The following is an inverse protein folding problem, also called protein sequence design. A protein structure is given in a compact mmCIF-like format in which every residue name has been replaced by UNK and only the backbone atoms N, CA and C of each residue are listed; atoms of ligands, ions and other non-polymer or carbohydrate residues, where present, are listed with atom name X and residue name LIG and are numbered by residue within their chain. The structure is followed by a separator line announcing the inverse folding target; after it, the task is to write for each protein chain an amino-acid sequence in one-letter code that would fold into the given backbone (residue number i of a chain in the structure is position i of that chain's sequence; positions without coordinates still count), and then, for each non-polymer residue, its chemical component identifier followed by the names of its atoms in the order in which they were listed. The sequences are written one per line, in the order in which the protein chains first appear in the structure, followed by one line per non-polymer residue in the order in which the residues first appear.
data_IF_362634839953
#
_entry.id   IF_362634839953
#
_cell.length_a   1.000
_cell.length_b   1.000
_cell.length_c   1.000
_cell.angle_alpha   90.00
_cell.angle_beta   90.00
_cell.angle_gamma   90.00
#
_symmetry.space_group_name_H-M   'P 1'
#
loop_
_entity.id
_entity.type
_entity.pdbx_description
1 polymer ?
#
# COMPACT_ATOMS: atom_id res chain seq x y z
N UNK A 1 12.37 26.44 35.42
CA UNK A 1 13.31 25.29 36.52
C UNK A 1 13.62 25.14 35.78
N UNK A 2 15.06 24.44 36.43
CA UNK A 2 15.65 23.34 35.81
C UNK A 2 15.43 21.97 35.77
N UNK A 3 15.16 21.37 34.68
CA UNK A 3 15.28 19.68 34.85
C UNK A 3 15.26 18.98 35.64
N UNK A 4 16.86 18.95 36.22
CA UNK A 4 17.36 18.17 37.02
C UNK A 4 16.91 19.03 38.95
N UNK A 5 16.07 19.90 39.14
CA UNK A 5 15.69 20.29 39.89
C UNK A 5 13.64 19.73 40.26
N UNK A 6 13.58 18.94 39.50
CA UNK A 6 11.75 18.07 39.76
C UNK A 6 12.12 17.38 40.39
N UNK A 7 11.17 16.68 41.43
CA UNK A 7 10.97 15.54 41.98
C UNK A 7 11.08 14.19 41.40
N UNK A 8 11.83 13.47 42.25
CA UNK A 8 11.60 11.90 41.20
C UNK A 8 10.43 11.62 40.83
N UNK A 9 9.37 11.79 41.25
CA UNK A 9 7.81 11.19 40.66
C UNK A 9 7.45 12.10 39.37
N UNK A 10 7.80 13.43 39.17
CA UNK A 10 7.49 14.13 37.85
C UNK A 10 8.72 13.62 36.80
N UNK A 11 9.95 13.39 37.54
CA UNK A 11 10.70 12.69 36.26
C UNK A 11 10.69 11.28 35.68
N UNK A 12 10.00 10.61 36.48
CA UNK A 12 9.43 8.77 36.34
C UNK A 12 7.95 9.41 35.27
N UNK A 13 7.39 10.23 35.79
CA UNK A 13 5.85 10.52 34.97
C UNK A 13 6.12 11.03 33.41
N UNK A 14 7.42 11.76 33.62
CA UNK A 14 8.17 12.40 32.47
C UNK A 14 8.72 11.24 31.22
N UNK A 15 9.46 10.27 31.80
CA UNK A 15 10.09 9.31 31.23
C UNK A 15 8.61 8.32 30.99
N UNK A 16 7.89 8.56 31.46
CA UNK A 16 6.87 7.12 30.71
C UNK A 16 5.37 7.90 29.94
N UNK A 17 5.74 9.01 29.57
CA UNK A 17 5.66 9.62 28.27
C UNK A 17 6.68 10.09 26.79
N UNK A 18 7.51 9.14 27.00
CA UNK A 18 8.44 9.56 25.73
C UNK A 18 8.50 8.85 24.57
N UNK A 19 8.18 8.78 23.73
CA UNK A 19 7.26 8.39 22.02
C UNK A 19 8.21 6.84 22.09
N UNK A 20 9.19 6.98 22.19
CA UNK A 20 9.96 5.66 22.03
C UNK A 20 11.30 5.09 22.89
N UNK A 21 11.97 4.32 22.70
CA UNK A 21 12.90 3.67 23.55
C UNK A 21 14.09 4.86 23.32
N UNK A 22 14.61 5.29 21.58
CA UNK A 22 15.36 5.85 21.30
C UNK A 22 15.34 7.16 21.90
N UNK A 23 14.13 8.18 22.08
CA UNK A 23 14.22 9.15 22.85
C UNK A 23 14.37 8.96 24.67
N UNK A 24 13.80 7.81 24.80
CA UNK A 24 14.42 6.98 26.63
C UNK A 24 15.94 7.13 25.81
N UNK A 25 16.65 6.74 25.60
CA UNK A 25 18.02 6.27 25.93
C UNK A 25 18.82 7.69 25.66
N UNK A 26 18.33 8.28 24.61
CA UNK A 26 19.08 9.85 24.50
C UNK A 26 18.70 10.48 25.79
N UNK A 27 17.48 10.90 26.57
CA UNK A 27 16.85 11.49 27.52
C UNK A 27 17.24 11.03 28.83
N UNK A 28 17.97 9.73 29.08
CA UNK A 28 18.57 9.72 30.06
C UNK A 28 19.70 9.44 30.86
N UNK A 29 20.26 9.69 29.14
CA UNK A 29 21.74 10.01 29.15
C UNK A 29 21.96 11.84 29.57
N UNK A 30 20.78 12.68 29.48
CA UNK A 30 21.48 13.69 29.15
C UNK A 30 21.57 14.54 30.74
N UNK A 31 21.16 13.53 32.29
CA UNK A 31 21.10 13.91 33.40
C UNK A 31 21.40 12.59 34.30
N UNK A 32 22.09 13.04 34.72
CA UNK A 32 22.58 11.51 36.25
C UNK A 32 21.06 11.51 37.18
N UNK A 33 20.72 12.91 37.17
CA UNK A 33 19.27 12.59 38.38
C UNK A 33 18.33 11.60 37.20
N UNK A 34 18.10 11.70 35.80
CA UNK A 34 17.12 11.28 35.28
C UNK A 34 17.69 9.71 34.87
N UNK A 35 18.75 9.16 34.81
CA UNK A 35 19.44 8.08 34.61
C UNK A 35 18.89 7.00 36.05
N UNK A 36 19.21 7.95 37.33
CA UNK A 36 18.78 7.37 38.46
C UNK A 36 17.35 7.05 38.68
N UNK A 37 16.44 7.49 38.34
CA UNK A 37 14.95 7.85 38.49
C UNK A 37 14.95 6.58 37.65
N UNK A 38 15.36 6.83 36.48
CA UNK A 38 15.17 5.01 35.31
C UNK A 38 15.58 4.02 36.33
N UNK A 39 16.70 3.72 36.74
CA UNK A 39 17.49 2.89 37.45
C UNK A 39 16.39 2.49 38.52
N UNK A 40 16.16 2.73 39.21
CA UNK A 40 14.99 3.03 40.10
C UNK A 40 13.43 2.31 39.69
N UNK A 41 13.27 2.54 38.34
CA UNK A 41 11.77 1.91 37.81
C UNK A 41 11.84 2.09 36.26
N UNK A 42 12.54 0.88 36.20
CA UNK A 42 12.65 0.67 34.82
C UNK A 42 12.01 -0.31 34.20
N UNK A 43 11.48 -0.97 34.86
CA UNK A 43 10.32 -2.31 34.54
C UNK A 43 9.07 -1.28 34.15
N UNK A 44 8.25 -0.28 35.03
CA UNK A 44 7.69 0.43 35.08
C UNK A 44 7.50 1.75 33.48
N UNK A 45 8.62 2.03 32.96
CA UNK A 45 8.88 3.45 32.72
C UNK A 45 9.16 1.76 31.02
N UNK A 46 9.82 0.95 31.02
CA UNK A 46 9.83 0.43 29.81
C UNK A 46 8.64 -0.14 29.28
N UNK A 47 7.95 -0.72 30.37
CA UNK A 47 6.56 -0.70 29.48
C UNK A 47 5.64 0.40 29.30
N UNK A 48 5.75 1.41 30.06
CA UNK A 48 4.99 2.80 29.58
C UNK A 48 5.54 3.04 27.68
N UNK A 49 6.85 3.04 28.18
CA UNK A 49 7.25 3.32 26.36
C UNK A 49 7.01 2.54 25.57
N UNK A 50 7.34 1.25 25.70
CA UNK A 50 6.36 0.01 24.72
C UNK A 50 4.95 0.43 24.92
N UNK A 51 3.93 0.90 25.91
CA UNK A 51 2.68 1.37 25.16
C UNK A 51 2.37 2.17 24.43
N UNK A 52 3.74 2.90 24.90
CA UNK A 52 3.91 4.94 23.82
C UNK A 52 3.98 4.43 22.25
N UNK A 53 5.25 3.19 21.68
CA UNK A 53 5.29 2.92 20.90
C UNK A 53 4.61 2.19 20.01
N UNK A 54 3.87 1.15 20.45
CA UNK A 54 3.00 -0.06 20.32
C UNK A 54 1.59 0.60 19.89
N UNK A 55 1.03 1.60 20.78
CA UNK A 55 -0.07 1.87 20.75
C UNK A 55 -1.08 1.05 21.91
N UNK A 56 -2.02 0.81 22.28
CA UNK A 56 -3.46 0.27 22.65
C UNK A 56 -2.58 -1.20 23.57
N UNK A 57 -3.11 -1.89 24.93
CA UNK A 57 -2.32 -2.28 25.44
C UNK A 57 -2.74 -4.20 25.23
N UNK A 58 -3.90 -3.91 24.71
CA UNK A 58 -4.28 -5.30 23.77
C UNK A 58 -3.32 -5.17 22.18
N UNK A 59 -2.53 -4.90 21.66
CA UNK A 59 -1.50 -4.74 20.88
C UNK A 59 -0.41 -5.57 21.18
N UNK A 60 0.37 -5.13 22.18
CA UNK A 60 1.70 -5.26 23.36
C UNK A 60 1.58 -6.87 22.98
N UNK A 61 1.12 -8.07 23.59
CA UNK A 61 1.14 -9.52 23.30
C UNK A 61 1.80 -9.71 22.16
N UNK A 62 1.26 -9.26 20.93
CA UNK A 62 1.67 -9.79 19.83
C UNK A 62 2.70 -9.29 19.03
N UNK A 63 3.10 -7.93 19.55
CA UNK A 63 4.14 -7.01 19.17
C UNK A 63 5.46 -8.02 20.06
N UNK A 64 4.91 -7.93 20.93
CA UNK A 64 6.21 -8.17 21.98
C UNK A 64 6.58 -9.74 21.63
N UNK A 65 5.72 -10.89 21.06
CA UNK A 65 5.48 -12.07 20.18
C UNK A 65 6.94 -12.12 18.99
N UNK A 66 6.25 -10.71 18.21
CA UNK A 66 7.17 -10.79 17.16
C UNK A 66 8.63 -9.61 17.30
N UNK A 67 8.86 -9.72 18.66
CA UNK A 67 10.04 -8.68 19.05
C UNK A 67 10.84 -9.79 19.79
N UNK A 68 10.11 -11.44 20.14
CA UNK A 68 11.38 -12.29 20.61
C UNK A 68 11.60 -13.26 19.25
N UNK A 69 11.21 -13.08 18.67
CA UNK A 69 11.45 -13.80 17.34
C UNK A 69 12.88 -13.58 16.58
N UNK A 70 13.05 -12.19 16.79
CA UNK A 70 13.80 -10.92 15.66
C UNK A 70 14.99 -11.43 16.20
N UNK A 71 15.56 -11.06 17.77
CA UNK A 71 16.69 -10.72 17.95
C UNK A 71 17.74 -12.06 18.13
N UNK A 72 16.87 -13.39 17.98
CA UNK A 72 17.80 -14.16 17.32
C UNK A 72 17.23 -14.88 16.26
N UNK A 73 18.11 -14.67 14.98
CA UNK A 73 18.52 -15.59 14.23
C UNK A 73 19.54 -17.39 14.63
N UNK A 74 19.36 -16.84 16.12
CA UNK A 74 20.23 -17.92 17.01
C UNK A 74 18.80 -18.30 17.92
N UNK A 75 17.57 -18.04 17.55
CA UNK A 75 16.56 -19.08 18.41
C UNK A 75 16.96 -20.50 17.70
N UNK A 76 17.62 -20.87 17.79
CA UNK A 76 17.80 -22.57 17.18
C UNK A 76 16.78 -23.41 18.27
N UNK A 77 15.51 -23.59 17.58
CA UNK A 77 14.42 -24.34 17.96
C UNK A 77 15.31 -25.39 18.66
N UNK A 78 15.29 -25.54 19.95
CA UNK A 78 15.96 -26.73 20.71
C UNK A 78 15.59 -28.01 19.79
N UNK A 79 16.17 -28.60 18.61
CA UNK A 79 15.89 -29.90 18.06
C UNK A 79 15.48 -30.88 19.11
N UNK A 80 15.66 -31.33 20.26
CA UNK A 80 15.94 -31.96 21.23
C UNK A 80 14.85 -32.21 22.77
N UNK A 81 13.70 -31.12 22.47
CA UNK A 81 13.08 -30.72 23.66
C UNK A 81 11.59 -30.57 22.53
N UNK A 82 10.82 -31.71 22.67
CA UNK A 82 9.37 -31.40 21.49
C UNK A 82 8.47 -30.73 21.83
N UNK A 83 8.47 -29.63 22.65
CA UNK A 83 7.24 -28.86 23.39
C UNK A 83 8.17 -27.57 23.18
N UNK A 84 9.04 -26.81 22.44
CA UNK A 84 9.18 -25.25 22.18
C UNK A 84 8.32 -24.53 21.69
N UNK A 85 6.77 -24.87 22.22
CA UNK A 85 5.59 -24.06 21.43
C UNK A 85 6.48 -22.89 22.05
N UNK A 86 6.06 -22.05 20.93
CA UNK A 86 6.57 -20.38 20.94
C UNK A 86 5.45 -19.65 22.29
N UNK A 87 5.84 -19.18 23.39
CA UNK A 87 5.34 -18.46 24.45
C UNK A 87 4.05 -18.00 24.22
N UNK A 88 2.82 -18.11 24.91
CA UNK A 88 1.81 -17.69 24.68
C UNK A 88 1.44 -16.30 24.28
N UNK A 89 0.59 -15.30 24.24
CA UNK A 89 0.37 -13.91 24.00
C UNK A 89 0.76 -13.11 25.91
N UNK A 90 0.03 -14.01 26.33
CA UNK A 90 -0.19 -14.18 27.89
C UNK A 90 0.87 -14.10 28.68
N UNK A 91 1.93 -15.52 28.64
CA UNK A 91 2.91 -15.51 28.85
C UNK A 91 4.17 -14.32 28.72
N UNK A 92 4.09 -13.84 27.27
CA UNK A 92 5.13 -12.67 26.74
C UNK A 92 4.88 -11.66 27.14
N UNK A 93 3.32 -11.18 27.65
CA UNK A 93 3.53 -10.08 28.32
C UNK A 93 4.12 -9.57 29.89
N UNK A 94 4.58 -11.21 30.56
CA UNK A 94 5.17 -10.92 32.09
C UNK A 94 6.34 -11.06 31.69
N UNK A 95 7.11 -11.54 30.56
CA UNK A 95 8.58 -11.67 29.81
C UNK A 95 9.17 -9.97 30.16
N UNK A 96 10.54 -10.65 30.74
CA UNK A 96 11.30 -9.35 31.01
C UNK A 96 11.90 -8.59 29.51
N UNK A 97 11.28 -7.31 29.13
CA UNK A 97 11.88 -6.80 28.30
C UNK A 97 13.31 -6.14 27.94
N UNK A 98 14.26 -7.18 27.53
CA UNK A 98 15.89 -6.56 27.23
C UNK A 98 16.01 -5.54 26.12
N UNK A 99 17.02 -4.89 25.83
CA UNK A 99 16.89 -3.77 24.97
C UNK A 99 16.97 -4.42 23.49
N UNK A 100 17.20 -5.61 23.48
CA UNK A 100 16.78 -6.11 22.02
C UNK A 100 16.04 -6.35 21.15
N UNK A 101 14.80 -6.50 22.36
CA UNK A 101 13.28 -6.74 22.33
C UNK A 101 13.22 -5.44 22.04
N UNK A 102 13.45 -4.23 22.73
CA UNK A 102 12.97 -3.21 22.70
C UNK A 102 13.86 -2.57 21.50
N UNK A 103 14.70 -2.98 20.77
CA UNK A 103 14.93 -2.32 19.36
C UNK A 103 14.28 -2.71 18.08
N UNK A 104 13.78 -4.12 18.72
CA UNK A 104 12.82 -4.59 17.44
C UNK A 104 11.62 -4.32 17.58
N UNK A 105 11.13 -3.39 18.58
CA UNK A 105 9.58 -3.18 18.95
C UNK A 105 9.89 -1.40 18.13
N UNK A 106 11.14 -0.64 18.58
CA UNK A 106 11.02 0.10 17.35
C UNK A 106 11.09 0.10 15.99
N UNK A 107 11.41 -0.70 15.61
CA UNK A 107 11.90 -1.31 14.16
C UNK A 107 10.29 -1.66 13.56
N UNK A 108 9.47 -2.19 14.49
CA UNK A 108 8.43 -2.61 13.61
C UNK A 108 7.20 -1.85 13.67
N UNK A 109 7.34 -0.75 14.67
CA UNK A 109 6.33 -0.28 15.31
C UNK A 109 5.92 1.11 14.25
N UNK A 110 6.77 1.31 13.69
CA UNK A 110 6.50 2.56 12.37
C UNK A 110 5.78 1.65 11.00
N UNK A 111 6.21 0.56 10.98
CA UNK A 111 5.94 -0.09 9.91
C UNK A 111 4.76 -0.40 9.93
N UNK A 112 4.58 -1.13 10.74
CA UNK A 112 2.74 -1.12 11.24
C UNK A 112 1.88 -0.21 11.28
N UNK A 113 2.59 1.11 12.37
CA UNK A 113 1.97 2.29 11.43
C UNK A 113 1.48 2.83 10.21
N UNK A 114 2.49 2.44 9.94
CA UNK A 114 2.35 3.42 8.51
C UNK A 114 1.70 2.49 7.54
N UNK A 115 1.45 1.10 7.76
CA UNK A 115 0.30 0.26 7.16
C UNK A 115 -1.09 0.62 7.46
N UNK A 116 -1.01 1.09 8.72
CA UNK A 116 -2.40 1.22 9.04
C UNK A 116 -2.77 2.81 8.71
N UNK A 117 -1.74 3.54 8.55
CA UNK A 117 -2.16 4.78 7.65
C UNK A 117 -2.67 4.71 6.43
N UNK A 118 -1.91 3.78 5.27
CA UNK A 118 -2.28 3.62 4.26
C UNK A 118 -4.02 2.90 4.10
N UNK A 119 -4.00 1.77 5.36
CA UNK A 119 -5.19 0.54 5.39
C UNK A 119 -6.32 1.83 5.19
N UNK A 120 -5.95 2.89 6.41
CA UNK A 120 -7.49 3.50 6.60
C UNK A 120 -7.58 4.82 5.62
N UNK A 121 -6.48 4.80 4.97
CA UNK A 121 -6.05 6.14 3.73
C UNK A 121 -6.76 5.20 2.87
N UNK A 122 -7.11 3.76 2.35
CA UNK A 122 -7.27 3.55 1.38
C UNK A 122 -9.15 2.81 1.60
N UNK A 123 -9.39 2.56 2.34
CA UNK A 123 -10.15 1.23 3.26
C UNK A 123 -11.37 1.90 3.85
N UNK A 124 -11.20 3.07 5.18
CA UNK A 124 -11.37 3.93 6.23
C UNK A 124 -12.17 5.39 5.39
N UNK A 125 -10.84 5.98 5.51
CA UNK A 125 -11.26 7.18 4.81
C UNK A 125 -10.39 8.04 3.49
N UNK A 126 -10.58 8.17 2.70
CA UNK A 126 -10.29 8.76 1.40
C UNK A 126 -9.37 9.72 1.01
N UNK A 127 -9.92 10.57 2.37
CA UNK A 127 -9.94 12.21 3.06
C UNK A 127 -8.47 12.59 3.30
N UNK A 128 -7.58 11.40 4.04
CA UNK A 128 -7.01 11.71 5.10
C UNK A 128 -5.59 10.58 4.70
N UNK A 129 -4.28 11.12 4.92
CA UNK A 129 -3.03 10.56 4.30
C UNK A 129 -3.00 9.59 5.86
N UNK A 130 -3.76 10.18 6.78
CA UNK A 130 -3.07 9.68 8.61
C UNK A 130 -4.23 8.95 8.95
N UNK A 131 -3.82 7.53 9.95
CA UNK A 131 -5.12 6.73 10.01
C UNK A 131 -6.25 7.43 10.62
N UNK A 132 -7.45 7.57 10.70
CA UNK A 132 -8.90 7.60 10.99
C UNK A 132 -9.78 6.62 11.92
N UNK A 133 -9.14 5.19 11.83
CA UNK A 133 -9.55 4.31 12.50
C UNK A 133 -9.74 4.52 14.28
N UNK A 134 -10.98 4.23 14.52
CA UNK A 134 -11.24 4.24 15.78
C UNK A 134 -10.16 3.47 16.61
N UNK A 135 -10.44 3.68 18.41
CA UNK A 135 -8.88 3.45 18.93
C UNK A 135 -9.16 1.60 18.81
N UNK A 136 -10.30 1.14 18.73
CA UNK A 136 -10.55 -0.10 18.59
C UNK A 136 -10.31 -0.79 16.85
N UNK A 137 -10.91 -0.35 16.15
CA UNK A 137 -10.49 -0.28 14.71
C UNK A 137 -8.60 -0.74 14.92
N UNK A 138 -8.13 0.71 14.93
CA UNK A 138 -6.91 0.40 15.03
C UNK A 138 -5.79 -0.54 15.83
N UNK A 139 -6.80 -0.90 17.06
CA UNK A 139 -5.96 -2.34 18.43
C UNK A 139 -6.29 -3.57 17.00
N UNK A 140 -7.64 -3.60 16.19
CA UNK A 140 -7.90 -4.80 15.71
C UNK A 140 -6.92 -4.92 14.77
N UNK A 141 -6.64 -3.87 13.91
CA UNK A 141 -5.75 -3.85 12.60
C UNK A 141 -4.14 -4.26 13.04
N UNK A 142 -3.87 -3.38 14.08
CA UNK A 142 -2.05 -3.87 14.60
C UNK A 142 -1.92 -5.13 15.31
N UNK A 143 -3.10 -5.35 16.03
CA UNK A 143 -2.59 -6.91 16.58
C UNK A 143 -2.77 -7.63 15.23
N UNK A 144 -4.12 -7.65 14.29
CA UNK A 144 -3.97 -8.33 13.54
C UNK A 144 -2.47 -8.48 12.26
N UNK A 145 -2.04 -7.31 12.32
CA UNK A 145 -0.63 -7.24 11.49
C UNK A 145 0.72 -7.60 12.13
N UNK A 146 1.03 -7.51 13.45
CA UNK A 146 1.44 -8.21 13.97
C UNK A 146 2.00 -9.47 13.86
N UNK A 147 0.36 -9.96 14.09
CA UNK A 147 0.29 -11.78 13.88
C UNK A 147 0.80 -12.33 13.02
N UNK A 148 0.66 -11.45 11.62
CA UNK A 148 0.67 -11.85 10.20
C UNK A 148 2.11 -11.63 10.38
N UNK A 149 2.77 -10.75 10.78
CA UNK A 149 4.37 -10.45 10.30
C UNK A 149 4.77 -11.87 11.44
N UNK A 150 4.47 -12.04 12.78
CA UNK A 150 5.11 -13.35 13.30
C UNK A 150 4.81 -14.90 12.52
N UNK A 151 3.89 -14.93 11.87
CA UNK A 151 3.65 -15.94 11.21
C UNK A 151 4.81 -16.23 9.92
N UNK A 152 4.87 -15.09 9.15
CA UNK A 152 5.65 -14.36 8.35
C UNK A 152 7.16 -15.59 8.59
N UNK A 153 7.88 -14.81 9.92
CA UNK A 153 8.63 -14.82 10.25
C UNK A 153 9.17 -16.08 11.28
N UNK A 154 7.60 -17.00 11.59
CA UNK A 154 8.38 -18.24 12.08
C UNK A 154 8.46 -19.50 11.20
N UNK A 155 7.66 -19.14 9.90
CA UNK A 155 7.63 -20.04 8.84
C UNK A 155 8.34 -19.69 7.98
N UNK A 156 8.48 -18.73 7.56
CA UNK A 156 9.84 -18.16 5.88
C UNK A 156 10.51 -19.54 5.34
N UNK A 157 11.34 -20.17 6.46
CA UNK A 157 11.96 -21.09 5.68
C UNK A 157 11.33 -22.30 5.65
N UNK A 158 11.22 -23.01 4.30
CA UNK A 158 10.44 -24.38 4.42
C UNK A 158 11.00 -25.12 5.29
N UNK A 159 10.08 -25.98 6.14
CA UNK A 159 10.63 -27.38 6.47
C UNK A 159 11.64 -28.12 5.09
N UNK A 160 12.20 -29.02 5.69
CA UNK A 160 12.92 -29.93 5.51
C UNK A 160 11.96 -31.25 5.24
N UNK A 161 11.24 -31.39 3.80
CA UNK A 161 10.57 -32.53 3.25
C UNK A 161 8.98 -32.57 3.87
N UNK A 162 9.37 -32.62 5.41
CA UNK A 162 7.88 -33.74 5.80
C UNK A 162 6.89 -33.22 6.69
N UNK A 163 7.25 -31.65 7.33
CA UNK A 163 6.20 -31.08 8.42
C UNK A 163 5.24 -29.96 7.75
N UNK A 164 4.79 -29.43 6.34
CA UNK A 164 4.16 -28.85 5.87
C UNK A 164 3.43 -27.96 6.45
N UNK A 165 1.98 -28.93 7.10
CA UNK A 165 0.90 -28.05 7.48
C UNK A 165 0.37 -28.10 8.73
N UNK A 166 1.31 -29.14 9.72
CA UNK A 166 0.97 -29.51 11.15
C UNK A 166 0.81 -28.08 11.77
N UNK A 167 2.60 -27.74 12.22
CA UNK A 167 2.41 -26.32 13.26
C UNK A 167 1.97 -24.98 12.48
N UNK A 168 2.04 -24.90 11.10
CA UNK A 168 1.24 -23.63 11.22
C UNK A 168 -0.53 -23.59 11.45
N UNK A 169 -0.97 -25.15 11.38
CA UNK A 169 -2.25 -25.37 11.65
C UNK A 169 -2.29 -24.61 13.53
N UNK A 170 -1.59 -24.87 14.03
CA UNK A 170 -2.06 -24.60 15.54
C UNK A 170 -1.54 -23.28 15.76
N UNK A 171 -0.88 -22.77 15.02
CA UNK A 171 -0.83 -21.27 15.28
C UNK A 171 -2.21 -20.24 15.28
N UNK A 172 -3.04 -20.76 14.18
CA UNK A 172 -4.36 -20.49 13.82
C UNK A 172 -5.32 -21.04 14.70
N UNK A 173 -4.93 -22.33 15.28
CA UNK A 173 -6.10 -22.91 16.17
C UNK A 173 -6.11 -22.01 17.84
N UNK A 174 -5.32 -21.58 18.26
CA UNK A 174 -5.22 -20.79 19.04
C UNK A 174 -6.02 -19.37 19.16
N UNK A 175 -6.14 -18.95 17.88
CA UNK A 175 -6.77 -17.33 17.81
C UNK A 175 -8.43 -18.25 17.77
N UNK A 176 -9.55 -17.05 18.48
CA UNK A 176 -10.93 -17.07 18.16
C UNK A 176 -11.04 -16.66 16.81
N UNK A 177 -12.58 -16.54 16.17
CA UNK A 177 -13.10 -16.59 14.86
C UNK A 177 -12.90 -15.48 14.42
N UNK A 178 -13.05 -14.55 15.67
CA UNK A 178 -12.79 -13.19 14.90
C UNK A 178 -11.29 -12.52 14.57
N UNK A 179 -10.61 -12.88 15.95
CA UNK A 179 -9.05 -12.54 15.96
C UNK A 179 -8.67 -13.21 14.60
N UNK A 180 -9.28 -14.51 14.40
CA UNK A 180 -8.76 -15.46 12.38
C UNK A 180 -8.94 -14.52 11.70
N UNK A 181 -10.40 -13.82 11.56
CA UNK A 181 -10.85 -13.07 10.31
C UNK A 181 -9.58 -11.48 10.32
N UNK A 182 -9.38 -10.49 11.32
CA UNK A 182 -9.00 -9.90 11.63
C UNK A 182 -7.49 -10.39 10.74
N UNK A 183 -6.77 -11.36 11.53
CA UNK A 183 -5.41 -11.70 10.65
C UNK A 183 -5.52 -11.95 9.23
N UNK A 184 -6.41 -12.61 8.48
CA UNK A 184 -6.90 -12.68 7.69
C UNK A 184 -6.78 -11.21 6.56
N UNK A 185 -7.76 -10.67 7.05
CA UNK A 185 -7.73 -8.89 6.55
C UNK A 185 -6.29 -8.56 6.66
N UNK A 186 -5.69 -8.64 7.52
CA UNK A 186 -4.98 -7.64 7.57
C UNK A 186 -3.16 -8.35 6.48
N UNK A 187 -3.49 -9.83 6.34
CA UNK A 187 -2.33 -10.52 5.05
C UNK A 187 -3.02 -9.63 3.48
N UNK A 188 -4.30 -10.85 3.65
CA UNK A 188 -4.99 -9.99 2.49
C UNK A 188 -4.43 -8.36 1.72
N UNK A 189 -4.96 -7.09 2.83
CA UNK A 189 -4.40 -5.84 2.56
C UNK A 189 -2.92 -5.99 1.95
N UNK A 190 -2.06 -6.60 2.82
CA UNK A 190 -0.52 -6.84 2.23
C UNK A 190 -0.47 -7.46 1.01
N UNK A 191 -1.14 -8.36 0.37
CA UNK A 191 -1.63 -8.81 -1.16
C UNK A 191 -2.09 -7.85 -1.81
N UNK A 192 -2.89 -7.06 -1.23
CA UNK A 192 -3.60 -5.81 -1.99
C UNK A 192 -2.54 -4.40 -2.48
N UNK A 193 -1.71 -4.19 -1.18
CA UNK A 193 -0.41 -3.01 -1.79
C UNK A 193 0.15 -3.82 -2.99
N UNK A 194 0.74 -5.14 -2.67
CA UNK A 194 2.20 -5.68 -4.04
C UNK A 194 1.05 -5.58 -5.38
N UNK A 195 -0.13 -6.17 -5.44
CA UNK A 195 -1.11 -6.41 -6.71
C UNK A 195 -1.19 -4.50 -6.89
N UNK A 196 -1.46 -3.28 -6.32
CA UNK A 196 -1.46 -2.24 -6.67
C UNK A 196 0.28 -1.60 -6.98
N UNK A 197 1.28 -2.18 -6.39
CA UNK A 197 2.69 -2.34 -7.16
C UNK A 197 2.81 -2.11 -8.20
N UNK A 198 2.46 -4.22 -8.40
CA UNK A 198 2.81 -4.17 -9.82
C UNK A 198 1.56 -3.93 -10.91
N UNK A 199 0.56 -2.93 -10.40
CA UNK A 199 -0.22 -2.68 -11.50
C UNK A 199 0.91 -1.04 -12.09
N UNK A 200 1.56 -0.28 -10.63
CA UNK A 200 2.17 0.56 -11.44
C UNK A 200 3.01 0.76 -11.85
N UNK A 201 4.07 -0.96 -12.01
CA UNK A 201 5.00 -1.03 -12.61
C UNK A 201 4.82 -0.98 -14.17
N UNK A 202 3.68 -1.51 -14.41
CA UNK A 202 3.23 -1.85 -16.29
C UNK A 202 4.11 -3.15 -16.52
N UNK A 203 4.44 -3.99 -15.60
CA UNK A 203 4.88 -5.63 -15.82
C UNK A 203 3.89 -6.29 -16.91
N UNK A 204 3.65 -5.66 -18.46
CA UNK A 204 2.71 -6.16 -18.74
C UNK A 204 3.38 -8.23 -19.60
N UNK A 205 3.64 -8.34 -17.77
CA UNK A 205 3.24 -10.09 -18.18
C UNK A 205 2.15 -10.91 -18.85
N UNK A 206 2.10 -11.66 -19.48
CA UNK A 206 0.64 -12.00 -20.61
C UNK A 206 -0.15 -13.05 -19.54
N UNK A 207 0.38 -12.89 -18.42
CA UNK A 207 0.10 -13.55 -17.36
C UNK A 207 -0.46 -12.77 -16.25
N UNK A 208 -1.92 -12.15 -16.45
CA UNK A 208 -2.29 -11.08 -14.84
C UNK A 208 -2.04 -11.75 -13.83
N UNK A 209 -1.61 -11.64 -12.89
CA UNK A 209 -0.90 -12.84 -11.90
C UNK A 209 -2.21 -12.13 -11.05
N UNK A 210 -3.05 -13.58 -10.52
CA UNK A 210 -4.25 -13.63 -10.14
C UNK A 210 -3.99 -13.24 -8.73
N UNK A 211 -4.91 -12.63 -7.99
CA UNK A 211 -5.03 -11.74 -6.52
C UNK A 211 -4.21 -13.27 -5.42
N UNK A 212 -4.17 -14.27 -6.19
CA UNK A 212 -3.62 -15.50 -5.09
C UNK A 212 -2.04 -15.56 -5.24
N UNK A 213 -1.49 -15.51 -6.45
CA UNK A 213 -0.08 -15.30 -6.62
C UNK A 213 0.46 -14.00 -5.79
N UNK A 214 -0.61 -12.36 -5.20
CA UNK A 214 0.39 -11.78 -4.61
C UNK A 214 0.18 -11.91 -2.97
N UNK A 215 -1.25 -13.07 -2.76
CA UNK A 215 -1.60 -13.64 -1.50
C UNK A 215 -0.24 -14.30 -1.15
N UNK A 216 0.17 -15.01 -1.55
CA UNK A 216 1.59 -15.91 -1.34
C UNK A 216 2.83 -15.26 -1.24
N UNK A 217 2.89 -14.16 -2.06
CA UNK A 217 3.78 -13.35 -2.44
C UNK A 217 3.95 -12.38 -0.45
N UNK A 218 2.88 -12.29 -0.47
CA UNK A 218 2.53 -11.41 1.61
C UNK A 218 3.42 -12.10 2.40
N UNK A 219 3.98 -13.43 1.89
CA UNK A 219 4.79 -14.21 3.29
C UNK A 219 6.23 -13.48 3.52
N UNK A 220 6.38 -12.70 2.29
CA UNK A 220 7.79 -11.79 2.78
C UNK A 220 7.55 -11.04 3.89
N UNK A 221 6.34 -10.55 3.94
CA UNK A 221 6.38 -10.23 5.56
C UNK A 221 6.15 -8.28 5.51
N UNK A 222 5.13 -8.23 6.96
CA UNK A 222 4.64 -6.54 6.45
C UNK A 222 5.89 -5.46 6.00
N UNK A 223 6.89 -5.30 6.07
CA UNK A 223 8.24 -4.37 6.64
C UNK A 223 8.31 -4.09 4.82
N UNK A 224 8.63 -5.98 4.01
CA UNK A 224 9.08 -5.82 2.99
C UNK A 224 7.98 -5.22 1.75
N UNK A 225 6.41 -5.76 1.72
CA UNK A 225 5.35 -5.05 1.50
C UNK A 225 5.43 -3.64 1.25
N UNK A 226 5.31 -3.42 2.51
CA UNK A 226 5.56 -1.59 2.83
C UNK A 226 6.50 -1.15 2.15
N UNK A 227 7.43 -1.82 1.56
CA UNK A 227 9.36 -1.25 0.90
C UNK A 227 8.62 -1.34 -0.46
N UNK A 228 8.00 -2.00 -0.37
CA UNK A 228 7.60 -2.41 -2.16
C UNK A 228 7.20 -1.56 -2.54
N UNK A 229 5.81 -1.23 -1.82
CA UNK A 229 4.82 -0.23 -2.00
C UNK A 229 4.99 1.37 -2.26
N UNK A 230 6.20 1.41 -1.15
CA UNK A 230 7.04 2.98 -1.33
C UNK A 230 7.60 3.00 -2.28
N UNK A 231 8.85 1.92 -2.88
CA UNK A 231 9.86 2.46 -3.19
C UNK A 231 9.07 2.19 -5.03
N UNK A 232 7.90 1.12 -5.11
CA UNK A 232 7.69 0.63 -6.57
C UNK A 232 8.72 -0.18 -7.25
N UNK A 233 9.35 -0.77 -6.34
CA UNK A 233 9.99 -1.74 -6.98
C UNK A 233 9.62 -2.97 -6.92
N UNK A 234 9.14 -4.03 -7.80
CA UNK A 234 8.61 -5.28 -7.48
C UNK A 234 9.85 -5.84 -7.26
N UNK A 235 9.36 -7.17 -6.65
CA UNK A 235 10.35 -8.32 -6.24
C UNK A 235 9.84 -9.36 -6.32
N UNK A 236 10.30 -10.19 -7.19
CA UNK A 236 9.85 -11.68 -7.36
C UNK A 236 10.89 -12.73 -6.57
N UNK A 237 9.98 -13.17 -5.30
CA UNK A 237 10.71 -13.95 -4.31
C UNK A 237 11.15 -15.06 -4.91
N UNK A 238 12.29 -15.71 -4.81
CA UNK A 238 13.14 -16.54 -5.25
C UNK A 238 12.11 -18.16 -4.86
N UNK A 239 11.50 -18.13 -4.18
CA UNK A 239 10.81 -19.32 -2.99
C UNK A 239 9.63 -18.80 -2.36
N UNK A 240 8.61 -18.51 -3.50
CA UNK A 240 7.16 -18.55 -2.85
C UNK A 240 6.61 -20.00 -2.92
N UNK A 241 6.00 -20.13 -1.82
CA UNK A 241 5.60 -20.96 -1.70
C UNK A 241 3.52 -21.12 -2.05
N UNK A 242 2.77 -21.56 -3.04
CA UNK A 242 1.72 -21.45 -3.00
C UNK A 242 1.36 -21.68 -1.69
N UNK A 243 0.06 -21.08 -1.53
CA UNK A 243 -0.73 -20.91 -0.52
C UNK A 243 0.08 -20.97 1.74
N UNK A 244 1.08 -20.66 0.86
CA UNK A 244 1.84 -20.45 2.52
C UNK A 244 0.69 -20.19 3.60
N UNK A 245 0.16 -18.74 3.72
CA UNK A 245 -0.97 -18.26 4.80
C UNK A 245 -2.51 -19.20 4.23
N UNK A 246 -2.24 -18.57 3.35
CA UNK A 246 -4.24 -19.33 2.99
C UNK A 246 -4.67 -20.68 2.86
N UNK A 247 -3.49 -21.55 2.67
CA UNK A 247 -3.81 -23.10 2.46
C UNK A 247 -4.26 -23.31 4.39
N UNK A 248 -3.36 -22.91 5.39
CA UNK A 248 -3.42 -23.10 6.72
C UNK A 248 -4.74 -22.14 7.38
N UNK A 249 -4.71 -20.80 6.47
CA UNK A 249 -5.79 -20.28 6.89
C UNK A 249 -6.97 -20.57 6.85
N UNK A 250 -7.48 -20.93 5.83
CA UNK A 250 -9.02 -21.61 5.20
C UNK A 250 -9.27 -23.22 5.91
N UNK A 251 -8.30 -24.29 6.14
CA UNK A 251 -8.73 -24.96 6.77
C UNK A 251 -8.96 -24.97 7.92
N UNK A 252 -8.61 -23.82 8.82
CA UNK A 252 -9.17 -23.00 9.88
C UNK A 252 -10.55 -22.61 9.93
N UNK A 253 -11.01 -21.70 8.98
CA UNK A 253 -12.45 -21.31 8.79
C UNK A 253 -13.30 -22.66 8.24
N UNK A 254 -12.50 -23.52 8.08
CA UNK A 254 -13.67 -24.64 7.85
C UNK A 254 -13.93 -25.59 9.08
N UNK A 255 -12.93 -25.30 9.67
CA UNK A 255 -12.72 -25.84 11.05
C UNK A 255 -13.77 -25.65 11.97
N UNK A 256 -13.96 -23.86 11.73
CA UNK A 256 -15.23 -23.44 12.25
C UNK A 256 -16.34 -23.31 11.37
N UNK A 257 -16.97 -24.02 11.25
CA UNK A 257 -18.10 -24.17 10.17
C UNK A 257 -18.63 -23.20 9.60
N UNK A 258 -17.07 -22.26 8.62
CA UNK A 258 -17.55 -20.96 8.03
C UNK A 258 -17.43 -21.46 6.29
N UNK A 259 -18.58 -21.00 5.54
CA UNK A 259 -18.75 -21.21 4.04
C UNK A 259 -18.06 -20.14 3.48
N UNK A 260 -16.93 -20.55 2.39
CA UNK A 260 -16.09 -19.55 1.79
C UNK A 260 -16.42 -18.31 1.36
N UNK A 261 -17.83 -18.40 1.52
CA UNK A 261 -18.75 -16.66 1.03
C UNK A 261 -18.81 -16.05 1.81
N UNK A 262 -19.37 -16.51 2.77
CA UNK A 262 -19.37 -15.60 4.00
C UNK A 262 -18.36 -15.44 4.60
N UNK A 263 -17.19 -16.27 4.30
CA UNK A 263 -15.70 -16.11 4.90
C UNK A 263 -15.25 -15.11 4.37
N UNK A 264 -15.29 -14.58 2.64
CA UNK A 264 -15.32 -13.40 2.29
C UNK A 264 -15.34 -12.34 2.77
N UNK A 265 -16.99 -12.02 3.12
CA UNK A 265 -17.79 -11.16 3.57
C UNK A 265 -17.15 -10.36 4.62
N UNK A 266 -16.98 -11.36 5.82
CA UNK A 266 -16.70 -11.22 7.43
C UNK A 266 -15.43 -10.92 7.48
N UNK A 267 -14.71 -11.22 6.34
CA UNK A 267 -13.34 -10.70 6.16
C UNK A 267 -12.87 -9.42 5.63
N UNK A 268 -13.89 -8.51 4.56
CA UNK A 268 -13.96 -7.52 4.79
C UNK A 268 -14.51 -6.78 6.07
N UNK A 269 -15.10 -7.06 6.46
CA UNK A 269 -15.49 -6.66 7.87
C UNK A 269 -14.52 -6.39 8.96
N UNK A 270 -14.14 -7.73 9.14
CA UNK A 270 -13.50 -7.89 10.00
C UNK A 270 -12.94 -6.39 11.19
N UNK A 271 -12.12 -5.42 10.07
CA UNK A 271 -11.36 -4.54 11.20
C UNK A 271 -12.25 -3.31 10.89
N UNK A 272 -13.30 -3.21 10.57
CA UNK A 272 -13.82 -1.58 10.22
C UNK A 272 -14.95 -1.95 10.80
N UNK A 273 -15.78 -1.28 11.94
CA UNK A 273 -16.74 -0.87 12.28
C UNK A 273 -18.00 -0.22 11.14
N UNK A 274 -17.08 0.79 10.41
CA UNK A 274 -17.91 1.90 9.91
C UNK A 274 -16.87 2.66 9.26
N UNK A 275 -17.15 3.04 7.56
CA UNK A 275 -16.15 3.86 6.76
C UNK A 275 -16.94 5.68 6.20
N UNK A 276 -15.85 6.21 6.40
CA UNK A 276 -16.65 7.40 6.16
C UNK A 276 -16.23 7.58 4.76
N UNK A 277 -17.75 8.06 4.18
CA UNK A 277 -18.06 8.17 3.01
C UNK A 277 -18.43 7.04 1.91
N UNK A 278 -18.92 6.24 2.80
CA UNK A 278 -19.69 4.91 2.40
C UNK A 278 -20.78 5.29 1.20
N UNK A 279 -21.44 6.43 1.53
CA UNK A 279 -22.56 6.57 0.61
C UNK A 279 -22.10 7.64 -0.19
N UNK A 280 -20.63 8.04 -0.37
CA UNK A 280 -20.51 9.54 -1.26
C UNK A 280 -20.69 9.21 -2.50
N UNK A 281 -21.19 10.24 -3.16
CA UNK A 281 -21.77 9.92 -4.78
C UNK A 281 -20.50 10.90 -5.79
N UNK A 282 -20.55 10.18 -6.90
CA UNK A 282 -19.41 10.89 -7.98
C UNK A 282 -20.61 12.58 -8.00
N UNK A 283 -19.50 13.87 -8.08
CA UNK A 283 -19.62 15.07 -8.43
C UNK A 283 -19.96 15.22 -9.72
N UNK A 284 -19.32 14.22 -11.04
CA UNK A 284 -20.10 14.22 -12.26
C UNK A 284 -20.91 13.53 -12.79
N UNK A 285 -21.16 12.20 -11.97
CA UNK A 285 -22.15 11.06 -12.67
C UNK A 285 -23.35 11.38 -11.17
N UNK A 286 -23.48 11.68 -10.25
CA UNK A 286 -24.10 11.49 -9.16
C UNK A 286 -23.98 9.89 -9.04
N UNK A 287 -23.13 9.55 -9.29
CA UNK A 287 -23.48 7.30 -8.74
C UNK A 287 -22.79 7.33 -7.60
N UNK A 288 -23.20 6.60 -6.60
CA UNK A 288 -22.88 6.01 -5.59
C UNK A 288 -21.83 5.14 -5.53
N UNK A 289 -20.26 5.72 -5.11
CA UNK A 289 -19.64 4.95 -5.35
C UNK A 289 -18.61 4.52 -4.11
N UNK A 290 -19.20 5.20 -2.89
CA UNK A 290 -18.41 5.38 -1.72
C UNK A 290 -17.25 5.83 -1.64
N UNK A 291 -16.20 4.76 -0.96
CA UNK A 291 -14.80 5.25 -1.07
C UNK A 291 -14.08 4.96 -2.08
N UNK A 292 -14.77 4.63 -3.48
CA UNK A 292 -13.99 4.20 -4.65
C UNK A 292 -14.34 5.41 -5.34
N UNK A 293 -14.25 6.81 -4.83
CA UNK A 293 -13.86 7.74 -5.10
C UNK A 293 -12.64 8.82 -5.18
N UNK A 294 -12.42 9.39 -6.13
CA UNK A 294 -11.09 9.99 -6.55
C UNK A 294 -10.74 11.64 -6.28
N UNK A 295 -10.12 11.44 -5.06
CA UNK A 295 -10.04 13.28 -5.33
C UNK A 295 -8.52 13.92 -4.73
N UNK A 296 -8.00 15.29 -4.49
CA UNK A 296 -6.95 15.37 -4.55
C UNK A 296 -6.04 14.85 -3.09
N UNK A 297 -6.75 14.37 -2.65
CA UNK A 297 -6.33 13.79 -1.21
C UNK A 297 -5.77 12.60 -1.43
N UNK A 298 -6.45 11.65 -2.56
CA UNK A 298 -5.50 10.65 -2.73
C UNK A 298 -5.03 10.12 -4.46
N UNK A 299 -5.43 11.06 -5.34
CA UNK A 299 -4.89 10.77 -6.60
C UNK A 299 -3.05 10.23 -7.03
N UNK A 300 -2.57 10.27 -5.81
CA UNK A 300 -1.31 9.33 -5.78
C UNK A 300 -1.50 8.01 -5.41
N UNK A 301 -2.54 7.53 -5.35
CA UNK A 301 -3.10 6.17 -5.29
C UNK A 301 -3.51 5.67 -6.45
N UNK A 302 -3.74 6.53 -7.38
CA UNK A 302 -4.12 6.09 -8.96
C UNK A 302 -3.07 5.48 -9.49
N UNK A 303 -2.14 5.49 -9.30
CA UNK A 303 -0.11 4.82 -9.68
C UNK A 303 -0.89 3.33 -9.54
N UNK A 304 -2.10 3.03 -8.25
CA UNK A 304 -2.36 0.95 -8.75
C UNK A 304 -3.42 0.58 -9.05
N UNK A 305 -3.72 1.14 -10.11
CA UNK A 305 -4.79 1.39 -11.01
C UNK A 305 -4.40 1.81 -12.61
N UNK A 306 -3.57 3.22 -12.52
CA UNK A 306 -3.09 3.59 -13.87
C UNK A 306 -1.65 2.93 -14.12
N UNK A 307 -1.17 2.81 -14.76
CA UNK A 307 0.17 2.44 -15.14
C UNK A 307 0.62 3.67 -15.94
N UNK A 308 2.10 4.38 -15.76
CA UNK A 308 2.15 5.83 -16.79
C UNK A 308 2.27 4.96 -17.84
N UNK A 309 3.01 3.25 -18.31
CA UNK A 309 3.15 3.39 -19.55
C UNK A 309 2.04 3.02 -20.32
N UNK A 310 0.78 2.50 -19.61
CA UNK A 310 -0.50 2.55 -20.30
C UNK A 310 -1.35 3.81 -20.26
N UNK A 311 -0.54 5.19 -20.06
CA UNK A 311 -1.09 6.10 -20.03
C UNK A 311 -1.42 6.95 -22.05
N UNK A 312 -0.87 6.06 -22.75
CA UNK A 312 -1.41 6.01 -24.17
C UNK A 312 -2.17 5.37 -24.26
N UNK A 313 -3.08 4.39 -23.90
CA UNK A 313 -4.32 4.24 -24.03
C UNK A 313 -5.37 5.22 -23.93
N UNK A 314 -5.15 6.19 -23.18
CA UNK A 314 -6.43 7.66 -22.73
C UNK A 314 -6.01 8.58 -24.72
N UNK A 315 -4.90 7.83 -25.58
CA UNK A 315 -4.96 9.11 -26.83
C UNK A 315 -6.70 8.56 -27.64
N UNK A 316 -7.29 9.32 -27.88
CA UNK A 316 -8.50 9.19 -29.08
C UNK A 316 -8.23 8.94 -30.70
N UNK A 317 -8.82 7.53 -30.13
CA UNK A 317 -9.03 7.14 -31.57
C UNK A 317 -7.82 6.57 -32.36
N UNK A 318 -7.66 6.35 -33.37
CA UNK A 318 -6.42 6.08 -34.26
C UNK A 318 -4.76 6.32 -33.70
N UNK A 319 -5.09 7.67 -32.63
CA UNK A 319 -3.56 8.10 -31.89
C UNK A 319 -3.10 7.02 -30.68
N UNK A 320 -3.57 5.86 -30.48
CA UNK A 320 -3.25 5.02 -29.82
C UNK A 320 -2.24 4.14 -30.74
N UNK A 321 -2.47 3.64 -31.84
CA UNK A 321 -2.33 3.10 -32.52
C UNK A 321 -0.70 4.03 -33.29
N UNK A 322 -0.29 5.26 -32.70
CA UNK A 322 0.56 6.13 -33.22
C UNK A 322 1.71 6.34 -32.55
N UNK A 323 2.43 4.60 -33.10
CA UNK A 323 4.12 4.28 -32.23
C UNK A 323 5.05 5.63 -31.98
N UNK A 324 5.02 6.71 -32.96
CA UNK A 324 6.07 7.56 -33.32
C UNK A 324 5.85 8.52 -32.14
N UNK A 325 4.29 9.08 -31.50
CA UNK A 325 3.56 9.33 -30.59
C UNK A 325 3.81 9.05 -29.48
N UNK A 326 3.36 7.77 -29.38
CA UNK A 326 3.19 6.62 -28.19
C UNK A 326 4.93 6.48 -27.20
N UNK A 327 5.80 6.31 -28.30
CA UNK A 327 7.00 6.36 -27.94
C UNK A 327 7.57 7.46 -27.55
N UNK A 328 7.23 8.75 -27.78
CA UNK A 328 8.05 10.11 -27.27
C UNK A 328 7.12 10.27 -25.94
N UNK A 329 6.04 10.20 -25.92
CA UNK A 329 5.19 9.43 -24.28
C UNK A 329 6.00 8.57 -23.36
N UNK A 330 6.26 7.49 -23.88
CA UNK A 330 7.20 6.75 -22.81
C UNK A 330 8.25 6.93 -22.12
N UNK A 331 9.43 7.88 -23.45
CA UNK A 331 10.73 8.56 -23.44
C UNK A 331 10.11 9.73 -22.68
N UNK A 332 9.84 10.70 -22.27
CA UNK A 332 9.09 11.77 -21.27
C UNK A 332 9.31 11.07 -20.47
N UNK A 333 8.14 10.57 -20.11
CA UNK A 333 7.45 9.68 -18.97
C UNK A 333 9.03 9.12 -18.19
N UNK A 334 9.29 8.11 -18.74
CA UNK A 334 10.44 7.66 -18.57
C UNK A 334 12.12 8.57 -17.99
N UNK A 335 11.98 9.51 -18.77
CA UNK A 335 13.44 10.29 -18.62
C UNK A 335 12.78 11.31 -17.29
N UNK A 336 11.65 11.66 -16.73
CA UNK A 336 11.40 12.05 -15.66
C UNK A 336 12.36 11.71 -14.26
N UNK A 337 12.92 10.71 -14.31
CA UNK A 337 13.96 10.29 -13.48
C UNK A 337 15.14 9.66 -13.36
N UNK A 338 15.52 9.16 -14.90
CA UNK A 338 16.29 8.41 -14.72
C UNK A 338 17.78 8.94 -15.37
N UNK A 339 18.60 8.72 -14.45
CA UNK A 339 19.41 8.55 -14.50
C UNK A 339 20.62 7.50 -13.12
N UNK A 340 19.79 6.87 -12.76
CA UNK A 340 20.28 6.49 -11.77
C UNK A 340 18.98 4.72 -11.09
N UNK A 341 18.00 4.87 -11.40
CA UNK A 341 17.29 4.27 -10.80
C UNK A 341 16.07 3.53 -11.97
N UNK A 342 16.38 2.01 -12.22
CA UNK A 342 15.22 1.89 -13.47
C UNK A 342 13.28 1.56 -13.29
N UNK A 343 12.81 2.96 -12.42
CA UNK A 343 11.60 2.62 -12.24
C UNK A 343 11.40 4.10 -12.72
N UNK A 344 9.83 4.28 -13.13
CA UNK A 344 9.64 5.42 -13.09
C UNK A 344 8.89 6.00 -12.21
N UNK A 345 9.28 6.91 -11.45
CA UNK A 345 8.30 7.62 -10.55
C UNK A 345 8.00 8.49 -11.17
N UNK A 346 6.16 8.28 -11.43
CA UNK A 346 5.43 9.13 -12.28
C UNK A 346 4.06 10.25 -11.12
N UNK A 347 3.86 10.93 -10.24
CA UNK A 347 3.37 11.99 -9.96
C UNK A 347 1.84 12.08 -10.04
N UNK A 348 1.49 11.16 -9.84
CA UNK A 348 -0.44 11.07 -10.39
C UNK A 348 -0.97 12.72 -9.29
N UNK A 349 -0.15 12.79 -8.61
CA UNK A 349 -1.58 14.12 -7.47
C UNK A 349 -0.96 15.19 -8.57
N UNK A 350 0.25 15.60 -9.00
CA UNK A 350 0.66 16.70 -10.37
C UNK A 350 0.06 16.74 -11.37
N UNK A 351 -0.21 15.36 -11.94
CA UNK A 351 -0.74 15.05 -13.02
C UNK A 351 -1.88 14.58 -13.60
N UNK A 352 -3.07 14.94 -12.02
CA UNK A 352 -4.41 15.29 -12.10
C UNK A 352 -4.98 16.52 -11.98
N UNK A 353 -4.02 17.68 -10.83
CA UNK A 353 -4.30 18.63 -10.70
C UNK A 353 -3.99 19.43 -12.10
N UNK A 354 -3.10 19.13 -12.80
CA UNK A 354 -2.56 19.46 -14.53
C UNK A 354 -3.70 19.20 -15.16
N UNK A 355 -4.23 17.66 -15.03
CA UNK A 355 -5.47 17.81 -16.20
C UNK A 355 -6.86 18.21 -15.61
N UNK A 356 -7.23 18.13 -14.44
CA UNK A 356 -8.25 19.24 -14.15
C UNK A 356 -8.18 20.65 -14.51
N UNK A 357 -6.99 21.50 -14.24
CA UNK A 357 -7.02 22.84 -14.67
C UNK A 357 -6.59 22.50 -15.93
N UNK A 358 -6.47 21.75 -16.83
CA UNK A 358 -6.67 21.95 -18.59
C UNK A 358 -8.41 22.59 -19.00
N UNK A 359 -8.34 23.60 -19.69
CA UNK A 359 -9.30 24.23 -20.13
C UNK A 359 -10.41 24.82 -18.70
N UNK A 360 -10.91 25.76 -18.82
CA UNK A 360 -12.00 26.72 -17.93
C UNK A 360 -13.30 26.44 -17.97
N UNK A 361 -13.53 24.65 -18.77
CA UNK A 361 -14.90 24.11 -18.68
C UNK A 361 -15.67 24.23 -17.12
N UNK A 362 -16.56 24.71 -16.86
CA UNK A 362 -17.06 24.52 -15.23
C UNK A 362 -17.33 23.24 -14.65
N UNK A 363 -17.56 22.12 -15.56
CA UNK A 363 -17.92 20.88 -14.88
C UNK A 363 -16.71 20.25 -13.91
N UNK A 364 -15.82 20.34 -13.96
CA UNK A 364 -14.89 19.77 -13.33
C UNK A 364 -14.01 20.95 -12.37
N UNK A 365 -14.61 20.66 -10.59
CA UNK A 365 -13.95 21.02 -9.67
C UNK A 365 -13.01 20.40 -8.99
N UNK A 366 -11.63 21.02 -8.46
CA UNK A 366 -10.21 21.17 -8.32
C UNK A 366 -10.32 20.22 -6.64
N UNK A 367 -11.63 20.45 -6.43
CA UNK A 367 -11.57 20.05 -5.02
C UNK A 367 -13.04 18.79 -5.14
N UNK A 368 -13.42 18.41 -6.49
CA UNK A 368 -14.38 17.25 -6.46
C UNK A 368 -14.08 15.88 -5.78
N UNK A 369 -14.99 15.00 -5.87
CA UNK A 369 -14.82 13.46 -6.28
C UNK A 369 -15.05 12.40 -7.34
N UNK A 370 -14.46 11.91 -8.28
CA UNK A 370 -15.07 11.47 -8.98
C UNK A 370 -14.38 9.95 -9.06
N UNK A 371 -15.71 8.88 -9.18
CA UNK A 371 -15.71 7.91 -9.96
C UNK A 371 -14.48 7.36 -11.02
N UNK A 372 -14.31 6.09 -11.00
CA UNK A 372 -12.88 5.77 -11.70
C UNK A 372 -13.76 6.36 -13.33
N UNK A 373 -14.76 5.99 -13.85
CA UNK A 373 -15.27 5.74 -14.86
C UNK A 373 -15.36 7.70 -15.62
N UNK A 374 -15.21 8.16 -14.57
CA UNK A 374 -15.43 9.93 -14.95
C UNK A 374 -13.88 10.49 -14.98
N UNK A 375 -13.02 9.98 -13.70
CA UNK A 375 -11.42 10.06 -14.06
C UNK A 375 -10.97 9.24 -15.36
N UNK A 376 -11.68 8.64 -16.13
CA UNK A 376 -10.79 8.03 -16.90
C UNK A 376 -11.70 8.98 -18.42
N UNK A 377 -12.66 9.25 -18.12
CA UNK A 377 -13.56 10.06 -19.22
C UNK A 377 -12.66 11.42 -19.28
N UNK A 378 -12.06 12.06 -18.08
CA UNK A 378 -11.90 13.38 -18.28
C UNK A 378 -10.69 13.05 -19.04
N UNK A 379 -9.66 11.99 -18.39
CA UNK A 379 -8.12 11.90 -19.44
C UNK A 379 -8.51 11.24 -20.81
N UNK A 380 -9.44 10.81 -21.46
CA UNK A 380 -9.66 10.85 -22.61
C UNK A 380 -10.26 11.60 -23.30
N UNK A 381 -10.83 12.57 -22.35
CA UNK A 381 -11.13 14.37 -23.08
C UNK A 381 -9.96 15.30 -23.17
N UNK A 382 -8.85 14.95 -22.01
CA UNK A 382 -7.94 16.05 -21.53
C UNK A 382 -6.40 15.69 -21.91
N UNK A 383 -5.86 14.39 -22.16
CA UNK A 383 -4.66 13.04 -21.92
C UNK A 383 -4.01 14.34 -23.18
N UNK A 384 -4.71 14.74 -24.60
CA UNK A 384 -3.50 15.08 -26.22
C UNK A 384 -3.33 16.18 -25.26
N UNK A 385 -3.62 17.60 -24.98
CA UNK A 385 -4.00 18.52 -24.65
C UNK A 385 -2.55 18.66 -24.02
N UNK A 386 -2.59 18.10 -22.05
CA UNK A 386 -1.95 17.65 -20.92
C UNK A 386 -0.65 17.62 -21.99
N UNK A 387 -0.60 16.42 -22.65
CA UNK A 387 0.43 16.02 -23.81
C UNK A 387 1.22 16.78 -24.60
N UNK A 388 0.56 17.64 -25.18
CA UNK A 388 0.76 19.18 -25.84
C UNK A 388 1.41 19.73 -25.07
N UNK A 389 1.17 20.17 -23.96
CA UNK A 389 1.20 21.30 -23.30
C UNK A 389 2.99 20.83 -22.64
N UNK A 390 3.54 19.39 -22.33
CA UNK A 390 4.24 19.02 -21.99
C UNK A 390 5.74 18.88 -22.89
N UNK A 391 5.11 18.75 -24.54
CA UNK A 391 5.87 18.78 -25.45
C UNK A 391 6.49 20.10 -25.80
N UNK A 392 5.51 20.94 -25.54
CA UNK A 392 6.33 22.79 -25.33
C UNK A 392 7.21 23.10 -24.64
N UNK A 393 7.06 22.62 -23.39
CA UNK A 393 7.57 22.81 -22.12
C UNK A 393 8.61 21.59 -22.17
N UNK A 394 8.93 20.78 -22.54
CA UNK A 394 9.72 20.17 -22.99
C UNK A 394 10.81 20.02 -24.11
N UNK A 395 10.43 21.10 -25.20
CA UNK A 395 11.18 21.52 -26.06
C UNK A 395 10.88 20.27 -27.39
N UNK A 396 10.58 19.21 -26.91
CA UNK A 396 10.15 18.35 -27.67
C UNK A 396 9.08 18.94 -29.32
N UNK A 397 10.19 18.36 -30.06
CA UNK A 397 9.29 18.82 -31.39
C UNK A 397 8.41 18.43 -31.57
N UNK A 398 7.48 19.06 -31.74
CA UNK A 398 6.20 19.29 -32.93
C UNK A 398 6.03 19.72 -34.04
N UNK A 399 5.57 18.66 -35.16
CA UNK A 399 5.82 19.08 -36.30
C UNK A 399 4.66 20.11 -36.64
N UNK A 400 5.57 21.08 -37.61
CA UNK A 400 4.36 22.40 -38.05
C UNK A 400 3.05 22.40 -38.52
N UNK A 401 3.33 21.30 -39.72
CA UNK A 401 2.19 20.40 -40.65
C UNK A 401 0.72 19.66 -40.12
N UNK A 402 0.09 20.39 -39.33
CA UNK A 402 -1.07 19.19 -38.93
C UNK A 402 -1.70 18.23 -40.06
N UNK A 403 -2.19 17.21 -39.18
CA UNK A 403 -2.58 16.03 -40.53
C UNK A 403 -4.02 16.69 -40.60
N UNK A 404 -4.71 16.52 -41.59
CA UNK A 404 -6.21 17.10 -42.32
C UNK A 404 -7.19 16.38 -41.49
N UNK A 405 -6.37 14.62 -41.40
CA UNK A 405 -7.41 13.87 -39.91
C UNK A 405 -6.90 13.80 -38.73
N UNK A 406 -5.88 14.69 -38.21
CA UNK A 406 -5.57 14.79 -37.01
C UNK A 406 -5.13 13.62 -36.14
N UNK A 407 -6.02 13.31 -34.93
CA UNK A 407 -5.71 11.68 -34.01
C UNK A 407 -6.99 10.68 -34.71
N UNK A 408 -7.50 11.25 -36.00
CA UNK A 408 -8.39 10.23 -36.45
C UNK A 408 -7.66 9.49 -38.06
N UNK A 409 -6.46 10.00 -38.37
CA UNK A 409 -5.86 9.59 -39.03
C UNK A 409 -5.08 8.32 -39.31
N UNK A 410 -5.99 7.07 -39.84
CA UNK A 410 -5.24 5.45 -40.14
C UNK A 410 -3.51 5.51 -40.40
N UNK A 411 -3.41 6.43 -41.06
CA UNK A 411 -2.18 6.18 -41.59
C UNK A 411 -1.33 7.06 -40.55
N UNK A 412 -1.27 6.89 -39.20
CA UNK A 412 -0.55 7.29 -38.36
C UNK A 412 0.02 5.99 -37.93
N UNK A 413 -0.82 5.03 -37.93
CA UNK A 413 -0.33 3.80 -37.48
C UNK A 413 0.36 2.56 -38.43
N UNK A 414 0.06 2.83 -39.72
CA UNK A 414 0.53 2.25 -40.41
C UNK A 414 2.11 2.74 -41.63
N UNK A 415 1.97 4.22 -41.48
CA UNK A 415 2.70 4.50 -42.20
C UNK A 415 3.94 5.68 -40.96
N UNK A 416 5.48 4.95 -40.87
CA UNK A 416 6.14 5.72 -39.73
C UNK A 416 6.38 6.69 -40.43
N UNK A 417 6.83 7.27 -41.82
CA UNK A 417 7.21 8.70 -42.02
C UNK A 417 6.15 9.15 -42.26
N UNK A 418 4.91 9.20 -42.44
CA UNK A 418 3.61 10.00 -42.29
C UNK A 418 3.46 10.17 -40.63
N UNK A 419 3.73 9.26 -39.97
CA UNK A 419 3.69 9.35 -38.65
C UNK A 419 4.54 10.62 -37.63
N UNK A 420 5.72 10.60 -38.68
CA UNK A 420 6.79 11.37 -37.84
C UNK A 420 6.70 13.26 -38.60
N UNK A 421 6.03 12.62 -39.91
CA UNK A 421 6.26 13.97 -40.21
C UNK A 421 5.24 14.85 -40.06
N UNK A 422 4.26 14.74 -39.90
CA UNK A 422 2.69 15.28 -39.71
C UNK A 422 2.01 15.30 -38.33
N UNK A 423 1.33 16.29 -37.75
CA UNK A 423 1.04 16.87 -36.46
C UNK A 423 -0.36 15.84 -35.97
N UNK A 424 -0.83 14.86 -35.31
CA UNK A 424 -1.85 13.86 -35.09
C UNK A 424 -2.29 14.43 -33.62
N UNK A 425 -1.54 15.65 -32.63
CA UNK A 425 -2.25 15.55 -31.76
C UNK A 425 -3.00 17.26 -31.74
N UNK A 426 -3.77 16.94 -33.15
CA UNK A 426 -4.66 17.50 -33.18
C UNK A 426 -5.98 17.58 -33.76
N UNK A 427 -7.32 18.40 -33.61
CA UNK A 427 -8.24 17.55 -33.82
C UNK A 427 -8.59 18.27 -35.45
N UNK A 428 -9.46 16.84 -35.94
CA UNK A 428 -9.63 16.58 -37.72
C UNK A 428 -10.13 17.89 -38.23
N UNK A 429 -9.46 18.55 -38.87
CA UNK A 429 -9.99 19.46 -40.34
C UNK A 429 -11.22 19.47 -41.45
N UNK A 430 -10.62 17.91 -41.82
CA UNK A 430 -12.03 17.19 -42.57
C UNK A 430 -12.48 15.84 -41.60
N UNK A 431 -13.67 16.43 -41.70
CA UNK A 431 -14.54 14.99 -40.99
C UNK A 431 -14.44 14.59 -42.49
N UNK A 432 -14.85 13.02 -42.06
CA UNK A 432 -14.48 11.81 -42.83
C UNK A 432 -16.13 11.96 -43.02
N UNK A 433 -16.03 12.45 -44.66
CA UNK A 433 -17.55 11.80 -45.62
C UNK A 433 -17.90 10.48 -44.42
N UNK A 434 -18.91 10.53 -43.73
CA UNK A 434 -19.23 9.14 -43.24
C UNK A 434 -19.99 8.57 -44.86
N UNK A 435 -19.38 7.27 -44.80
CA UNK A 435 -19.92 6.34 -45.70
C UNK A 435 -21.07 6.57 -46.32
N UNK A 436 -21.64 7.31 -47.43
CA UNK A 436 -22.80 7.87 -47.64
C UNK A 436 -23.65 6.04 -47.43
N UNK A 437 -24.73 5.74 -46.93
CA UNK A 437 -25.03 4.39 -46.78
C UNK A 437 -25.95 4.38 -48.67
N UNK A 438 -24.69 3.60 -49.30
CA UNK A 438 -25.48 3.25 -50.42
C UNK A 438 -26.15 2.06 -50.42
N UNK A 439 -27.68 2.54 -50.06
CA UNK A 439 -28.47 1.62 -50.29
C UNK A 439 -29.36 1.58 -51.48
N UNK A 440 -28.92 1.42 -52.41
CA UNK A 440 -29.95 1.00 -53.53
C UNK A 440 -29.58 -0.39 -54.00
#
# INVERSE_FOLDING_TARGET
MPLPSLSPDLLDRILTFLPDFRTLSAFIRTSKNLYSVFQARPKSIVKAITQNASGDPNIIPAAVRLAYVLPGRGYKRKEDNGDDALPKEREVAELPLTRAICEALVYHAPVVKELEDIFSWIKKDRTSRTSKLTVDESSRFRRAMYRFWLYCELYREPPDEDWYTFPRRVFFQALPLEELLELGRAADFCAELLLRTDNSCGCASSLVPTVTYFRDISAMGPARVLWIFQSLEPQEPEDVEEGFFWYPFFLNLIHHQMSPKIGHEALLEAILSEVTGSQDECDRCHAACGINLWGPSNWDLLRGIFCPTFLGTFYPNNLQMNNTEVNLLLDYLSDVKSRFRNYITFDYAQFMEEIVELHDEEAWSRDGWYCLECVSDLLRERFVWWWLEKKQKAGIRIPLKACAWGYDCCLQGSDWYHARTMNHLCRPTRRLMSPIHLNE
#
